data_IF_147910201695
#
_entry.id   IF_147910201695
#
_cell.length_a   1.000
_cell.length_b   1.000
_cell.length_c   1.000
_cell.angle_alpha   90.00
_cell.angle_beta   90.00
_cell.angle_gamma   90.00
#
_symmetry.space_group_name_H-M   'P 1'
#
loop_
_entity.id
_entity.type
_entity.pdbx_description
1 polymer ?
#
# COMPACT_ATOMS: atom_id res chain seq x y z
N UNK A 1 -47.06 48.45 29.13
CA UNK A 1 -45.71 48.07 29.34
C UNK A 1 -45.54 46.78 30.56
N UNK A 2 -45.75 45.93 30.17
CA UNK A 2 -45.62 45.00 31.47
C UNK A 2 -43.93 44.78 31.77
N UNK A 3 -43.85 46.03 33.47
CA UNK A 3 -42.34 45.66 33.59
C UNK A 3 -42.20 43.96 34.74
N UNK A 4 -41.47 43.32 34.23
CA UNK A 4 -41.46 42.22 34.52
C UNK A 4 -40.32 42.10 35.30
N UNK A 5 -40.49 41.95 37.10
CA UNK A 5 -39.28 42.01 37.71
C UNK A 5 -37.98 40.73 37.53
N UNK A 6 -36.98 41.35 37.94
CA UNK A 6 -35.80 40.92 37.08
C UNK A 6 -35.24 39.34 37.56
N UNK A 7 -36.30 39.12 39.07
CA UNK A 7 -36.09 37.77 39.50
C UNK A 7 -37.70 36.59 38.56
N UNK A 8 -37.94 37.25 38.05
CA UNK A 8 -39.15 36.37 36.89
C UNK A 8 -38.05 36.10 35.79
N UNK A 9 -37.21 37.51 35.11
CA UNK A 9 -36.47 36.66 34.05
C UNK A 9 -35.64 35.99 34.24
N UNK A 10 -34.87 35.82 35.46
CA UNK A 10 -33.84 35.27 35.90
C UNK A 10 -34.33 33.50 36.33
N UNK A 11 -35.39 33.57 36.79
CA UNK A 11 -36.48 32.40 36.88
C UNK A 11 -36.57 31.56 35.50
N UNK A 12 -37.23 32.36 34.52
CA UNK A 12 -37.24 31.84 33.30
C UNK A 12 -35.86 31.04 32.54
N UNK A 13 -34.68 32.14 32.57
CA UNK A 13 -33.25 31.70 32.26
C UNK A 13 -32.93 30.12 33.18
N UNK A 14 -33.26 30.54 34.07
CA UNK A 14 -32.69 28.90 34.67
C UNK A 14 -33.00 27.64 34.64
N UNK A 15 -34.73 27.59 34.66
CA UNK A 15 -35.30 26.81 34.07
C UNK A 15 -35.08 26.34 32.22
N UNK A 16 -35.31 27.30 31.88
CA UNK A 16 -34.63 26.67 30.10
C UNK A 16 -33.20 25.81 30.07
N UNK A 17 -32.65 26.89 31.08
CA UNK A 17 -31.18 26.09 30.97
C UNK A 17 -31.26 24.33 31.41
N UNK A 18 -31.71 24.45 32.21
CA UNK A 18 -31.96 22.88 32.87
C UNK A 18 -32.58 21.84 32.37
N UNK A 19 -33.77 22.63 31.35
CA UNK A 19 -34.15 21.85 29.99
C UNK A 19 -33.52 21.48 28.78
N UNK A 20 -32.79 22.13 28.67
CA UNK A 20 -31.87 21.78 27.44
C UNK A 20 -30.74 21.03 27.81
N UNK A 21 -30.00 21.20 29.37
CA UNK A 21 -29.33 19.86 29.90
C UNK A 21 -29.58 18.55 30.05
N UNK A 22 -31.21 18.65 30.39
CA UNK A 22 -31.67 17.16 30.72
C UNK A 22 -32.13 16.51 28.94
N UNK A 23 -32.50 17.13 27.99
CA UNK A 23 -32.79 16.55 27.17
C UNK A 23 -31.03 16.08 26.22
N UNK A 24 -30.21 16.99 26.21
CA UNK A 24 -29.05 16.70 25.65
C UNK A 24 -28.61 15.27 26.15
N UNK A 25 -28.43 15.49 27.64
CA UNK A 25 -27.79 13.88 28.77
C UNK A 25 -28.39 13.08 28.12
N UNK A 26 -30.24 12.90 28.00
CA UNK A 26 -31.11 11.87 27.06
C UNK A 26 -30.79 11.19 26.23
N UNK A 27 -30.46 12.28 24.83
CA UNK A 27 -29.66 12.41 23.67
C UNK A 27 -28.52 11.73 23.82
N UNK A 28 -27.91 11.78 24.32
CA UNK A 28 -26.71 11.19 24.82
C UNK A 28 -25.96 9.54 24.75
N UNK A 29 -27.28 9.71 25.94
CA UNK A 29 -27.53 7.86 26.24
C UNK A 29 -28.27 6.91 25.17
N UNK A 30 -28.81 7.27 24.46
CA UNK A 30 -29.30 6.81 23.70
C UNK A 30 -28.51 6.47 22.10
N UNK A 31 -27.82 7.21 22.15
CA UNK A 31 -26.39 6.30 21.23
C UNK A 31 -25.82 5.36 21.63
N UNK A 32 -26.28 4.32 21.70
CA UNK A 32 -25.75 3.26 21.59
C UNK A 32 -25.07 2.87 20.40
N UNK A 33 -23.29 3.14 20.67
CA UNK A 33 -22.55 2.64 19.40
C UNK A 33 -22.68 1.35 19.10
N UNK A 34 -23.29 1.73 17.73
CA UNK A 34 -23.88 0.23 16.57
C UNK A 34 -22.19 -0.15 16.88
N UNK A 35 -22.46 -1.77 17.50
CA UNK A 35 -21.11 -2.60 17.10
C UNK A 35 -20.01 -2.68 15.80
N UNK A 36 -18.61 -2.15 16.04
CA UNK A 36 -18.07 -1.95 14.89
C UNK A 36 -18.22 -3.42 14.39
N UNK A 37 -18.07 -3.05 13.26
CA UNK A 37 -18.12 -4.08 12.06
C UNK A 37 -16.54 -4.63 12.22
N UNK A 38 -16.33 -5.85 12.61
CA UNK A 38 -15.14 -7.19 12.76
C UNK A 38 -14.17 -6.35 11.73
N UNK A 39 -12.87 -5.88 11.90
CA UNK A 39 -11.84 -5.35 11.20
C UNK A 39 -11.54 -6.34 10.19
N UNK A 40 -11.88 -6.21 8.90
CA UNK A 40 -10.77 -6.89 7.91
C UNK A 40 -9.96 -7.11 8.11
N UNK A 41 -9.11 -8.34 7.86
CA UNK A 41 -8.08 -8.78 7.89
C UNK A 41 -7.49 -8.12 6.91
N UNK A 42 -6.36 -7.38 6.56
CA UNK A 42 -5.85 -7.46 5.25
C UNK A 42 -5.02 -8.59 4.75
N UNK A 43 -5.78 -9.35 3.25
CA UNK A 43 -5.03 -9.87 2.36
C UNK A 43 -4.03 -9.71 1.98
N UNK A 44 -2.90 -10.44 2.65
CA UNK A 44 -1.55 -10.42 1.90
C UNK A 44 -1.75 -10.99 0.75
N UNK A 45 -1.13 -10.37 -0.47
CA UNK A 45 -0.40 -11.62 -1.51
C UNK A 45 1.01 -11.20 -2.09
N UNK A 46 1.45 -12.33 -2.18
CA UNK A 46 3.11 -12.26 -1.84
C UNK A 46 3.34 -13.20 -3.69
N UNK A 47 4.34 -12.43 -4.14
CA UNK A 47 4.39 -12.79 -5.51
C UNK A 47 6.42 -13.15 -5.51
N UNK A 48 6.43 -14.08 -6.15
CA UNK A 48 7.47 -14.80 -6.70
C UNK A 48 7.81 -14.88 -8.10
N UNK A 49 8.82 -15.31 -8.27
CA UNK A 49 9.36 -15.62 -9.84
C UNK A 49 8.09 -16.83 -10.10
N UNK A 50 8.01 -17.80 -9.58
CA UNK A 50 6.40 -18.58 -10.03
C UNK A 50 5.55 -18.23 -10.48
N UNK A 51 4.94 -17.38 -9.67
CA UNK A 51 3.27 -16.62 -10.08
C UNK A 51 3.56 -15.15 -10.27
N UNK A 52 4.87 -14.42 -10.86
CA UNK A 52 4.91 -13.45 -10.93
C UNK A 52 4.16 -12.54 -12.51
N UNK A 53 3.54 -13.89 -13.13
CA UNK A 53 2.55 -13.85 -14.09
C UNK A 53 1.27 -13.15 -13.43
N UNK A 54 0.59 -13.54 -12.65
CA UNK A 54 -0.58 -13.73 -12.15
C UNK A 54 -0.54 -11.89 -11.07
N UNK A 55 0.81 -11.63 -11.00
CA UNK A 55 0.75 -10.49 -10.56
C UNK A 55 0.30 -8.64 -11.49
N UNK A 56 -0.40 -7.88 -11.13
CA UNK A 56 -0.74 -6.43 -11.32
C UNK A 56 0.40 -6.17 -11.94
N UNK A 57 0.70 -5.56 -13.17
CA UNK A 57 0.80 -4.23 -13.98
C UNK A 57 1.91 -3.53 -12.94
N UNK A 58 3.22 -2.92 -12.68
CA UNK A 58 3.52 -2.07 -11.81
C UNK A 58 2.60 -0.60 -12.44
N UNK A 59 2.04 -0.66 -13.00
CA UNK A 59 1.06 0.93 -13.41
C UNK A 59 0.12 1.06 -12.31
N UNK A 60 -0.31 -0.19 -12.12
CA UNK A 60 -1.59 0.27 -11.19
C UNK A 60 -1.16 0.13 -10.02
N UNK A 61 0.08 0.60 -9.78
CA UNK A 61 0.41 1.26 -8.36
C UNK A 61 0.74 2.46 -8.10
N UNK A 62 0.22 3.92 -9.00
CA UNK A 62 0.35 4.95 -9.39
C UNK A 62 1.27 5.70 -7.92
N UNK A 63 0.60 5.31 -7.02
CA UNK A 63 0.37 6.08 -5.74
C UNK A 63 1.36 5.50 -4.89
N UNK A 64 1.33 3.97 -5.04
CA UNK A 64 2.50 3.28 -4.15
C UNK A 64 4.11 2.85 -4.33
N UNK A 65 4.42 3.73 -4.25
CA UNK A 65 5.99 3.96 -5.13
C UNK A 65 6.46 2.61 -4.47
N UNK A 66 6.45 1.89 -2.92
CA UNK A 66 7.14 0.86 -2.63
C UNK A 66 6.33 -0.26 -3.36
N UNK A 67 5.39 -1.21 -3.29
CA UNK A 67 4.74 -1.74 -4.28
C UNK A 67 4.98 -1.96 -5.93
N UNK A 68 5.16 -0.65 -6.53
CA UNK A 68 5.39 -0.55 -7.67
C UNK A 68 7.15 -1.07 -7.77
N UNK A 69 7.84 -0.43 -7.30
CA UNK A 69 9.18 -0.23 -7.49
C UNK A 69 9.37 -2.18 -6.86
N UNK A 70 8.64 -2.14 -5.72
CA UNK A 70 9.23 -3.88 -5.41
C UNK A 70 8.56 -4.94 -6.55
N UNK A 71 7.60 -4.41 -7.25
CA UNK A 71 7.23 -5.58 -8.57
C UNK A 71 8.33 -5.48 -9.25
N UNK A 72 8.74 -3.92 -10.25
CA UNK A 72 9.93 -4.15 -11.23
C UNK A 72 10.93 -4.94 -10.81
N UNK A 73 11.58 -4.61 -9.36
CA UNK A 73 12.72 -5.58 -9.33
C UNK A 73 12.32 -6.76 -9.19
N UNK A 74 11.56 -7.30 -8.56
CA UNK A 74 11.12 -8.91 -8.81
C UNK A 74 11.35 -9.59 -10.33
N UNK A 75 10.69 -8.99 -10.89
CA UNK A 75 10.48 -8.78 -12.77
C UNK A 75 11.82 -8.70 -13.09
N UNK A 76 12.92 -7.90 -12.98
CA UNK A 76 13.97 -7.62 -13.15
C UNK A 76 14.78 -9.08 -12.94
N UNK A 77 14.68 -9.32 -11.41
CA UNK A 77 15.75 -10.71 -10.81
C UNK A 77 15.17 -11.56 -11.08
N UNK A 78 13.84 -12.13 -11.75
CA UNK A 78 13.24 -12.98 -12.31
C UNK A 78 14.09 -13.09 -14.02
N UNK A 79 14.04 -12.36 -14.58
CA UNK A 79 14.67 -12.18 -15.56
C UNK A 79 15.83 -12.71 -16.13
N UNK A 80 17.05 -11.52 -15.04
CA UNK A 80 18.72 -12.03 -14.47
C UNK A 80 18.52 -13.43 -14.63
N UNK A 81 17.98 -14.14 -13.36
CA UNK A 81 18.22 -15.64 -12.83
C UNK A 81 17.68 -16.05 -14.38
N UNK A 82 16.52 -16.19 -15.49
CA UNK A 82 16.69 -16.86 -16.74
C UNK A 82 17.50 -17.05 -17.40
N UNK A 83 18.21 -15.74 -17.63
CA UNK A 83 19.30 -15.24 -18.35
C UNK A 83 20.60 -15.90 -17.39
N UNK A 84 20.81 -15.94 -16.51
CA UNK A 84 22.00 -16.76 -15.82
C UNK A 84 21.99 -18.34 -16.04
N UNK A 85 20.55 -18.68 -15.99
CA UNK A 85 20.36 -19.86 -16.39
C UNK A 85 20.65 -20.63 -17.46
N UNK A 86 20.29 -19.78 -18.78
CA UNK A 86 20.29 -20.38 -19.93
C UNK A 86 21.87 -20.05 -20.46
N UNK A 87 23.05 -19.08 -19.90
CA UNK A 87 24.29 -19.10 -19.94
C UNK A 87 24.75 -19.76 -19.39
N UNK A 88 24.23 -20.51 -18.16
CA UNK A 88 24.81 -21.74 -17.86
C UNK A 88 24.99 -22.74 -17.93
N UNK A 89 23.53 -23.25 -19.09
CA UNK A 89 23.07 -24.12 -19.57
C UNK A 89 23.68 -24.34 -21.31
N UNK A 90 24.19 -23.10 -21.75
CA UNK A 90 25.17 -23.19 -22.84
C UNK A 90 26.77 -23.49 -22.54
N UNK A 91 27.00 -22.58 -21.22
CA UNK A 91 28.52 -23.18 -20.59
C UNK A 91 28.92 -24.50 -20.50
N UNK A 92 27.44 -25.17 -19.65
CA UNK A 92 27.49 -26.60 -19.86
C UNK A 92 27.55 -27.83 -20.84
N UNK A 93 27.13 -27.02 -22.17
CA UNK A 93 27.05 -28.15 -23.43
C UNK A 93 27.91 -27.38 -24.48
N UNK A 94 28.76 -26.50 -24.05
CA UNK A 94 30.06 -25.46 -25.40
C UNK A 94 30.64 -25.19 -23.84
N UNK A 95 31.92 -25.86 -23.30
CA UNK A 95 32.68 -25.09 -22.34
C UNK A 95 33.73 -23.81 -22.85
N UNK A 96 33.42 -23.91 -24.28
CA UNK A 96 34.09 -23.01 -25.05
C UNK A 96 33.25 -21.18 -25.61
N UNK A 97 32.31 -21.54 -25.24
CA UNK A 97 30.99 -20.87 -25.51
C UNK A 97 31.25 -18.97 -25.13
N UNK A 98 32.64 -19.09 -23.93
CA UNK A 98 33.01 -17.80 -23.46
C UNK A 98 34.40 -17.18 -23.76
N UNK A 99 34.68 -18.06 -24.36
CA UNK A 99 35.88 -18.04 -24.86
C UNK A 99 36.27 -16.37 -26.32
N UNK A 100 36.81 -15.24 -25.79
CA UNK A 100 37.01 -14.52 -26.70
C UNK A 100 38.32 -14.41 -27.45
N UNK A 101 38.43 -15.07 -28.94
CA UNK A 101 40.30 -14.89 -29.08
C UNK A 101 40.39 -13.88 -29.62
N UNK A 102 41.84 -13.40 -28.41
CA UNK A 102 42.53 -11.87 -29.52
C UNK A 102 42.79 -11.96 -30.67
N UNK A 103 42.38 -10.89 -31.46
CA UNK A 103 43.30 -11.18 -32.99
C UNK A 103 44.77 -11.26 -33.00
N UNK A 104 44.88 -12.06 -33.09
CA UNK A 104 46.62 -12.49 -33.22
C UNK A 104 47.24 -11.10 -34.24
N UNK A 105 48.54 -10.58 -33.49
CA UNK A 105 49.12 -9.73 -34.71
C UNK A 105 49.53 -10.19 -36.11
N UNK A 106 48.87 -9.40 -37.30
CA UNK A 106 49.42 -10.23 -38.26
C UNK A 106 51.11 -9.93 -38.05
N UNK A 107 51.53 -11.19 -38.46
CA UNK A 107 53.16 -11.23 -38.48
C UNK A 107 53.35 -10.70 -39.50
N UNK A 108 54.24 -9.14 -39.47
CA UNK A 108 55.15 -8.45 -40.57
C UNK A 108 55.88 -9.25 -41.25
N UNK A 109 55.60 -10.13 -42.45
CA UNK A 109 56.30 -10.84 -43.42
C UNK A 109 57.57 -9.71 -43.86
N UNK A 110 58.29 -10.16 -44.00
CA UNK A 110 59.61 -9.76 -43.93
C UNK A 110 60.06 -9.04 -45.65
#
# INVERSE_FOLDING_TARGET
MRLYKLSELLSAIFASAGMFFYLGTLAAHSAQAAPAAPAQQPEIVVYTCDNLHHAPPASQYPADHAARYALQRLHYACQTQSEAFALATLWQQDPTAGVVLEPQPEEQQP
#
